data_IF_135586003411
#
_entry.id   IF_135586003411
#
_cell.length_a   1.000
_cell.length_b   1.000
_cell.length_c   1.000
_cell.angle_alpha   90.00
_cell.angle_beta   90.00
_cell.angle_gamma   90.00
#
_symmetry.space_group_name_H-M   'P 1'
#
loop_
_entity.id
_entity.type
_entity.pdbx_description
1 polymer ?
#
# COMPACT_ATOMS: atom_id res chain seq x y z
N UNK A 1 -30.62 24.49 -11.14
CA UNK A 1 -30.40 24.27 -12.71
C UNK A 1 -29.05 24.94 -12.96
N UNK A 2 -28.22 23.99 -12.64
CA UNK A 2 -27.52 23.21 -13.10
C UNK A 2 -27.07 23.34 -14.56
N UNK A 3 -25.40 23.64 -14.55
CA UNK A 3 -24.89 23.00 -15.03
C UNK A 3 -23.49 23.91 -15.66
N UNK A 4 -22.28 23.13 -15.70
CA UNK A 4 -21.04 23.74 -16.15
C UNK A 4 -19.77 24.10 -14.95
N UNK A 5 -19.82 23.37 -13.66
CA UNK A 5 -18.66 23.61 -12.51
C UNK A 5 -18.31 22.55 -12.22
N UNK A 6 -18.05 21.21 -13.17
CA UNK A 6 -17.58 19.98 -12.49
C UNK A 6 -16.53 19.31 -13.73
N UNK A 7 -15.16 20.66 -14.11
CA UNK A 7 -14.11 20.63 -14.54
C UNK A 7 -13.23 20.62 -13.87
N UNK A 8 -12.74 20.31 -12.76
CA UNK A 8 -11.34 19.81 -12.57
C UNK A 8 -10.94 19.04 -11.14
N UNK A 9 -12.11 17.59 -11.49
CA UNK A 9 -11.08 16.55 -10.94
C UNK A 9 -11.22 15.35 -12.07
N UNK A 10 -10.09 15.85 -12.58
CA UNK A 10 -9.72 15.02 -13.84
C UNK A 10 -8.99 14.01 -13.13
N UNK A 11 -8.43 12.64 -12.19
CA UNK A 11 -7.33 11.96 -12.37
C UNK A 11 -6.38 11.71 -13.45
N UNK A 12 -6.74 12.43 -14.76
CA UNK A 12 -5.98 11.65 -15.78
C UNK A 12 -4.53 12.79 -16.07
N UNK A 13 -3.65 12.45 -14.89
CA UNK A 13 -2.60 13.52 -14.69
C UNK A 13 -1.11 12.40 -15.38
N UNK A 14 -1.36 11.96 -16.57
CA UNK A 14 -0.14 11.44 -17.28
C UNK A 14 1.08 11.20 -16.88
N UNK A 15 1.47 10.11 -16.36
CA UNK A 15 2.39 9.11 -15.71
C UNK A 15 4.00 9.42 -16.43
N UNK A 16 4.01 10.38 -17.43
CA UNK A 16 4.57 10.57 -18.37
C UNK A 16 5.65 11.71 -17.81
N UNK A 17 5.22 13.08 -17.15
CA UNK A 17 5.70 14.30 -17.23
C UNK A 17 6.82 14.57 -16.12
N UNK A 18 7.18 13.53 -15.56
CA UNK A 18 8.21 13.45 -14.39
C UNK A 18 9.64 13.51 -14.65
N UNK A 19 9.72 12.26 -16.07
CA UNK A 19 11.10 12.28 -16.92
C UNK A 19 11.58 12.94 -17.91
N UNK A 20 10.71 14.01 -17.98
CA UNK A 20 11.18 14.97 -19.10
C UNK A 20 12.02 16.22 -18.73
N UNK A 21 12.14 16.50 -17.92
CA UNK A 21 12.94 18.33 -17.55
C UNK A 21 14.25 18.21 -17.69
N UNK A 22 15.13 16.72 -17.46
CA UNK A 22 16.64 16.87 -17.37
C UNK A 22 17.36 16.05 -18.25
N UNK A 23 16.98 16.19 -19.48
CA UNK A 23 17.82 16.30 -20.76
C UNK A 23 18.77 17.23 -21.50
N UNK A 24 19.54 18.02 -20.55
CA UNK A 24 21.04 18.30 -21.76
C UNK A 24 22.03 17.95 -21.96
N UNK A 25 22.09 17.56 -23.32
CA UNK A 25 23.74 16.62 -23.50
C UNK A 25 23.85 17.80 -24.58
N UNK A 26 25.88 17.86 -23.63
CA UNK A 26 26.83 18.79 -24.10
C UNK A 26 27.02 17.69 -25.60
N UNK A 27 26.80 18.32 -27.31
CA UNK A 27 27.75 17.69 -27.88
C UNK A 27 28.96 18.26 -28.26
N UNK A 28 30.13 17.56 -28.53
CA UNK A 28 31.38 18.13 -29.69
C UNK A 28 32.27 16.45 -29.41
N UNK A 29 32.05 15.78 -30.33
CA UNK A 29 33.91 15.94 -31.13
C UNK A 29 35.39 15.16 -30.64
N UNK A 30 35.13 14.34 -31.75
CA UNK A 30 35.92 13.28 -31.90
C UNK A 30 36.63 12.07 -31.30
N UNK A 31 37.34 11.20 -31.92
CA UNK A 31 37.51 9.80 -31.82
C UNK A 31 38.79 9.94 -31.32
N UNK A 32 39.57 9.12 -30.38
CA UNK A 32 40.80 8.84 -30.42
C UNK A 32 40.90 7.05 -30.24
N UNK A 33 41.73 6.21 -30.97
CA UNK A 33 42.05 4.84 -30.77
C UNK A 33 43.31 4.98 -29.98
N UNK A 34 43.35 3.80 -28.82
CA UNK A 34 44.36 3.58 -28.36
C UNK A 34 43.97 1.91 -27.73
N UNK A 35 44.24 0.86 -28.07
CA UNK A 35 44.10 -0.08 -27.61
C UNK A 35 45.20 -1.21 -26.76
N UNK A 36 45.27 -0.69 -25.35
CA UNK A 36 46.10 -1.96 -24.51
C UNK A 36 45.62 -1.37 -22.81
N UNK A 37 45.64 -2.12 -21.96
CA UNK A 37 46.10 -3.13 -21.67
C UNK A 37 45.28 -4.49 -20.66
N UNK A 38 45.50 -5.37 -21.02
CA UNK A 38 44.70 -6.22 -19.69
C UNK A 38 45.35 -6.65 -18.49
N UNK A 39 44.10 -6.67 -17.63
CA UNK A 39 44.58 -7.60 -15.89
C UNK A 39 45.28 -5.99 -15.21
N UNK A 40 44.65 -4.91 -14.42
CA UNK A 40 44.55 -4.28 -13.14
C UNK A 40 43.33 -4.96 -12.80
N UNK A 41 43.72 -6.23 -11.72
CA UNK A 41 43.20 -6.65 -10.44
C UNK A 41 41.93 -6.17 -9.66
N UNK A 42 41.22 -6.62 -10.37
CA UNK A 42 40.00 -7.14 -8.54
C UNK A 42 39.61 -6.59 -7.36
N UNK A 43 40.04 -5.31 -7.28
CA UNK A 43 40.12 -4.32 -6.36
C UNK A 43 38.56 -3.78 -6.28
N UNK A 44 37.15 -4.47 -6.66
CA UNK A 44 36.13 -3.86 -6.77
C UNK A 44 35.29 -4.99 -5.96
N UNK A 45 35.81 -5.70 -5.24
CA UNK A 45 35.15 -6.64 -4.33
C UNK A 45 34.26 -5.95 -3.17
N UNK A 46 32.90 -5.66 -3.16
CA UNK A 46 32.37 -5.55 -2.03
C UNK A 46 32.53 -3.99 -1.19
N UNK A 47 32.14 -2.70 -2.48
CA UNK A 47 31.42 -1.34 -1.48
C UNK A 47 30.18 -2.21 -1.15
N UNK A 48 30.20 -2.92 0.03
CA UNK A 48 28.80 -2.96 1.06
C UNK A 48 27.78 -1.89 0.40
N UNK A 49 26.72 -1.94 -0.82
CA UNK A 49 25.85 -0.90 -0.33
C UNK A 49 24.98 -0.84 0.59
N UNK A 50 24.61 0.46 1.14
CA UNK A 50 24.28 0.68 2.17
C UNK A 50 22.82 0.76 2.29
N UNK A 51 22.04 -0.13 3.22
CA UNK A 51 20.96 -0.09 2.89
C UNK A 51 20.13 0.80 2.76
N UNK A 52 18.70 0.37 1.64
CA UNK A 52 17.99 1.47 1.59
C UNK A 52 16.97 2.52 2.30
N UNK A 53 17.59 3.72 2.61
CA UNK A 53 16.73 4.75 3.97
C UNK A 53 15.88 5.39 3.34
N UNK A 54 14.96 4.95 4.02
CA UNK A 54 13.38 6.16 3.98
C UNK A 54 13.83 7.85 3.69
N UNK A 55 13.52 8.35 2.74
CA UNK A 55 13.35 9.68 3.02
C UNK A 55 11.91 10.22 3.06
N UNK A 56 11.96 12.06 3.53
CA UNK A 56 10.91 12.31 3.19
C UNK A 56 9.99 12.70 2.04
N UNK A 57 10.87 12.52 0.59
CA UNK A 57 10.65 12.51 -0.30
C UNK A 57 10.34 11.08 -0.50
N UNK A 58 11.27 9.99 -0.75
CA UNK A 58 10.26 8.56 -0.38
C UNK A 58 9.44 8.40 0.18
N UNK A 59 8.59 9.31 1.16
CA UNK A 59 7.22 8.96 1.53
C UNK A 59 6.20 9.96 0.97
N UNK A 60 6.59 11.06 0.49
CA UNK A 60 5.61 11.75 -0.15
C UNK A 60 5.46 11.30 -1.60
N UNK A 61 6.07 9.91 -2.22
CA UNK A 61 6.04 9.61 -3.97
C UNK A 61 5.43 8.26 -3.14
N UNK A 62 5.49 7.42 -1.99
CA UNK A 62 4.92 6.55 -1.43
C UNK A 62 3.49 6.59 -1.12
N UNK A 63 3.22 7.89 -0.29
CA UNK A 63 1.40 7.92 -0.38
C UNK A 63 1.12 8.64 -1.36
N UNK A 64 1.28 9.53 -2.61
CA UNK A 64 0.66 9.99 -3.65
C UNK A 64 0.14 8.52 -4.13
N UNK A 65 1.43 7.34 -4.27
CA UNK A 65 1.29 6.11 -5.03
C UNK A 65 -0.54 5.32 -4.57
N UNK A 66 -0.05 5.37 -2.70
CA UNK A 66 -1.08 4.69 -2.32
C UNK A 66 -2.40 5.34 -2.72
N UNK A 67 -2.62 6.93 -2.64
CA UNK A 67 -3.94 7.41 -2.99
C UNK A 67 -4.17 7.15 -4.58
N UNK A 68 -3.01 7.14 -5.10
CA UNK A 68 -3.81 6.81 -6.94
C UNK A 68 -3.84 5.03 -6.93
N UNK A 69 -3.52 4.15 -6.13
CA UNK A 69 -4.20 2.82 -6.58
C UNK A 69 -5.09 2.38 -5.43
N UNK A 70 -5.22 2.99 -4.39
CA UNK A 70 -5.88 2.97 -3.20
C UNK A 70 -6.00 1.83 -2.97
N UNK A 71 -5.24 1.06 -2.46
CA UNK A 71 -5.57 -0.35 -1.99
C UNK A 71 -6.19 -0.65 -0.36
N UNK A 72 -6.80 0.21 -0.13
CA UNK A 72 -7.85 0.08 1.39
C UNK A 72 -9.30 0.22 0.51
N UNK A 73 -9.94 0.09 -0.30
CA UNK A 73 -10.79 0.25 -1.20
C UNK A 73 -11.17 -1.32 -0.84
N UNK A 74 -9.84 -2.10 -1.35
CA UNK A 74 -10.11 -3.33 -1.15
C UNK A 74 -10.09 -4.10 0.39
N UNK A 75 -10.96 -5.70 0.52
CA UNK A 75 -11.12 -5.64 1.93
C UNK A 75 -9.86 -6.37 2.35
N UNK A 76 -10.02 -6.41 3.55
CA UNK A 76 -8.61 -6.83 4.43
C UNK A 76 -8.89 -8.66 4.13
N UNK A 77 -7.01 -8.63 3.80
CA UNK A 77 -6.88 -10.72 3.29
C UNK A 77 -7.81 -10.75 1.97
N UNK A 78 -8.46 -9.83 1.34
CA UNK A 78 -8.41 -9.93 -0.11
C UNK A 78 -6.62 -10.59 -0.77
N UNK A 79 -7.10 -11.10 -2.17
CA UNK A 79 -5.73 -11.43 -2.81
C UNK A 79 -5.20 -10.08 -3.50
N UNK A 80 -6.28 -9.58 -4.06
CA UNK A 80 -6.30 -8.15 -4.72
C UNK A 80 -5.83 -7.04 -4.47
N UNK A 81 -6.29 -7.00 -2.87
CA UNK A 81 -5.48 -5.83 -2.00
C UNK A 81 -3.78 -6.24 -2.31
N UNK A 82 -3.64 -7.66 -1.98
CA UNK A 82 -2.03 -8.07 -2.22
C UNK A 82 -1.49 -7.50 -3.11
N UNK A 83 -2.33 -7.88 -3.93
CA UNK A 83 -1.98 -7.36 -5.75
C UNK A 83 -1.26 -5.96 -6.10
N UNK A 84 -2.45 -5.31 -5.25
CA UNK A 84 -2.44 -3.44 -5.40
C UNK A 84 -1.21 -3.05 -4.85
N UNK A 85 -0.69 -3.78 -3.37
CA UNK A 85 0.30 -3.45 -2.59
C UNK A 85 2.04 -4.04 -3.52
N UNK A 86 1.88 -4.51 -4.53
CA UNK A 86 2.59 -5.12 -5.24
C UNK A 86 2.61 -4.18 -6.20
N UNK A 87 2.02 -3.73 -7.19
CA UNK A 87 2.15 -2.86 -8.30
C UNK A 87 2.36 -1.36 -7.36
N UNK A 88 2.15 -1.03 -6.22
CA UNK A 88 2.50 0.21 -5.67
C UNK A 88 4.05 0.04 -5.22
N UNK A 89 4.53 -1.28 -5.04
CA UNK A 89 6.09 -1.40 -5.06
C UNK A 89 6.70 -1.36 -6.14
N UNK A 90 5.83 -1.92 -7.12
CA UNK A 90 6.68 -2.29 -8.80
C UNK A 90 7.00 -0.94 -9.40
N UNK A 91 5.97 -0.09 -8.86
CA UNK A 91 5.66 1.51 -9.59
C UNK A 91 6.67 2.39 -9.08
N UNK A 92 7.56 2.25 -7.48
CA UNK A 92 8.13 2.58 -6.75
C UNK A 92 9.68 2.71 -7.02
N UNK A 93 9.64 1.39 -7.25
CA UNK A 93 11.07 0.77 -8.03
C UNK A 93 11.55 1.36 -9.28
N UNK A 94 10.25 1.55 -10.20
CA UNK A 94 10.40 2.31 -11.54
C UNK A 94 11.13 3.73 -11.51
N UNK A 95 10.51 4.32 -10.54
CA UNK A 95 11.26 6.00 -10.50
C UNK A 95 12.80 5.97 -11.12
N UNK A 96 13.13 6.94 -11.12
CA UNK A 96 14.56 7.01 -11.04
C UNK A 96 15.11 7.97 -10.07
N UNK A 97 13.87 8.85 -9.88
CA UNK A 97 14.23 9.99 -8.52
C UNK A 97 13.08 10.28 -7.68
N UNK A 98 13.00 9.93 -6.87
CA UNK A 98 13.84 9.12 -5.75
C UNK A 98 14.11 8.03 -6.39
N UNK A 99 15.11 7.07 -5.86
CA UNK A 99 15.49 6.06 -6.24
C UNK A 99 15.12 4.85 -5.19
N UNK A 100 13.77 3.80 -5.62
CA UNK A 100 14.03 3.30 -4.50
C UNK A 100 14.26 1.77 -4.86
N UNK A 101 14.80 1.22 -3.75
CA UNK A 101 15.11 -0.32 -3.49
C UNK A 101 14.15 -1.21 -2.33
N UNK A 102 12.94 -0.98 -2.80
CA UNK A 102 11.89 -1.96 -1.63
C UNK A 102 11.08 -2.84 -2.31
N UNK A 103 10.43 -3.79 -1.26
CA UNK A 103 9.35 -4.36 -1.57
C UNK A 103 8.27 -4.43 -1.24
N UNK A 104 6.93 -5.35 -1.47
CA UNK A 104 5.89 -5.32 -1.25
C UNK A 104 5.88 -4.98 0.68
N UNK A 105 6.69 -6.18 1.29
CA UNK A 105 6.68 -6.02 2.76
C UNK A 105 7.09 -4.85 3.45
N UNK A 106 7.90 -3.82 2.35
CA UNK A 106 8.97 -2.60 3.37
C UNK A 106 7.46 -1.76 3.31
N UNK A 107 7.38 -1.78 2.07
CA UNK A 107 5.93 -0.47 1.30
C UNK A 107 4.76 -0.50 2.68
N UNK A 108 4.33 -1.60 2.55
CA UNK A 108 3.30 -1.86 3.53
C UNK A 108 3.67 -1.47 5.12
N UNK A 109 4.57 -1.64 5.68
CA UNK A 109 5.38 -1.25 6.73
C UNK A 109 5.59 -0.29 7.05
N UNK A 110 6.23 0.70 6.06
CA UNK A 110 6.35 1.83 5.96
C UNK A 110 5.41 2.72 6.11
N UNK A 111 4.55 2.44 5.35
CA UNK A 111 2.94 3.05 5.44
C UNK A 111 2.37 3.28 6.76
N UNK A 112 2.19 1.69 7.46
CA UNK A 112 1.55 1.64 8.56
C UNK A 112 2.33 2.77 9.81
N UNK A 113 3.40 2.84 9.70
CA UNK A 113 4.29 3.52 10.80
C UNK A 113 3.98 5.16 10.68
N UNK A 114 4.05 5.52 8.99
CA UNK A 114 3.47 7.25 8.91
C UNK A 114 2.39 6.94 9.17
N UNK A 115 1.10 6.35 9.35
CA UNK A 115 -0.05 5.92 9.35
C UNK A 115 -0.39 6.36 10.88
N UNK A 116 0.34 5.25 11.63
CA UNK A 116 0.32 5.79 13.23
C UNK A 116 1.05 6.84 13.48
N UNK A 117 1.82 7.59 13.41
CA UNK A 117 2.75 8.44 13.60
C UNK A 117 1.79 9.49 13.46
N UNK A 118 1.44 9.47 12.55
CA UNK A 118 0.07 10.82 11.68
C UNK A 118 -1.40 11.15 12.88
N UNK A 119 -1.51 9.74 13.23
CA UNK A 119 -3.00 9.59 13.93
C UNK A 119 -2.50 10.20 15.57
N UNK A 120 -1.40 9.68 16.13
CA UNK A 120 -0.88 10.26 17.48
C UNK A 120 -0.85 11.65 17.27
N UNK A 121 0.01 12.57 16.00
CA UNK A 121 0.21 13.78 15.66
C UNK A 121 -0.84 14.12 15.43
N UNK A 122 -1.98 13.71 15.42
CA UNK A 122 -3.17 14.30 14.81
C UNK A 122 -4.25 14.56 16.38
N UNK A 123 -4.01 13.35 16.98
CA UNK A 123 -4.96 13.53 18.33
C UNK A 123 -4.38 14.46 19.23
N UNK A 124 -2.80 14.54 19.38
CA UNK A 124 -2.15 15.85 20.57
C UNK A 124 -2.45 17.15 20.06
N UNK A 125 -2.72 17.27 18.44
CA UNK A 125 -2.98 18.73 17.76
C UNK A 125 -4.31 18.97 18.06
N UNK A 126 -5.28 18.16 18.13
CA UNK A 126 -6.58 18.18 18.98
C UNK A 126 -7.12 18.61 20.16
N UNK A 127 -5.58 18.04 20.68
CA UNK A 127 -5.73 18.15 22.35
C UNK A 127 -5.00 19.29 22.81
N UNK A 128 -4.13 19.76 22.14
CA UNK A 128 -3.66 21.04 22.50
C UNK A 128 -4.41 22.75 21.88
N UNK A 129 -4.88 21.98 20.64
CA UNK A 129 -5.55 23.58 20.05
C UNK A 129 -4.86 24.18 19.38
N UNK A 130 -3.39 23.78 18.76
CA UNK A 130 -2.89 24.95 18.29
C UNK A 130 -2.81 24.39 16.69
N UNK A 131 -3.25 24.93 15.80
CA UNK A 131 -3.15 24.73 14.67
C UNK A 131 -1.89 25.28 13.68
N UNK A 132 -1.32 23.96 13.00
CA UNK A 132 -0.43 24.18 12.97
C UNK A 132 0.01 23.71 11.14
N UNK A 133 0.53 23.75 10.69
CA UNK A 133 0.79 23.59 8.78
C UNK A 133 0.84 22.01 8.66
N UNK A 134 -0.26 21.37 7.83
CA UNK A 134 0.29 19.87 7.38
C UNK A 134 1.40 20.05 6.25
N UNK A 135 2.61 19.05 5.93
CA UNK A 135 3.27 18.64 5.66
C UNK A 135 2.57 17.72 4.39
N UNK A 136 3.26 17.79 3.03
CA UNK A 136 2.37 17.01 2.33
C UNK A 136 2.12 15.51 2.62
N UNK A 137 2.89 14.33 3.37
CA UNK A 137 2.89 13.82 3.81
C UNK A 137 1.58 13.27 4.71
N UNK A 138 1.53 14.45 5.46
CA UNK A 138 0.06 14.81 6.72
C UNK A 138 -1.06 14.72 5.87
N UNK A 139 -0.66 15.27 4.52
CA UNK A 139 -2.11 16.05 4.01
C UNK A 139 -2.27 14.71 3.31
N UNK A 140 -1.80 13.60 2.76
CA UNK A 140 -1.83 12.62 1.76
C UNK A 140 -2.55 11.45 2.94
N UNK A 141 -2.18 11.26 4.03
CA UNK A 141 -2.58 10.73 5.11
C UNK A 141 -3.78 10.90 5.78
N UNK A 142 -4.29 12.58 6.13
CA UNK A 142 -5.43 12.57 5.84
C UNK A 142 -6.51 12.35 5.03
N UNK A 143 -6.54 12.27 3.66
CA UNK A 143 -7.07 12.00 2.57
C UNK A 143 -7.31 10.63 2.57
N UNK A 144 -6.15 9.52 3.22
CA UNK A 144 -6.24 8.60 2.72
C UNK A 144 -7.09 8.01 3.73
N UNK A 145 -7.59 8.27 5.25
CA UNK A 145 -7.74 8.00 6.70
C UNK A 145 -9.33 8.59 5.63
N UNK A 146 -9.63 9.74 5.32
CA UNK A 146 -11.03 9.52 4.92
C UNK A 146 -11.42 8.89 4.14
N UNK A 147 -11.03 8.85 3.08
CA UNK A 147 -11.36 7.44 2.01
C UNK A 147 -11.58 6.24 2.76
N UNK A 148 -10.35 5.82 3.89
CA UNK A 148 -10.66 4.66 4.24
C UNK A 148 -12.32 4.85 5.41
N UNK A 149 -12.80 6.03 5.84
CA UNK A 149 -14.00 5.59 6.42
C UNK A 149 -15.15 5.84 5.58
N UNK A 150 -15.33 6.54 4.32
CA UNK A 150 -15.98 6.41 3.27
C UNK A 150 -16.09 4.83 3.16
N UNK A 151 -14.92 4.03 2.31
CA UNK A 151 -15.26 2.79 2.50
C UNK A 151 -15.87 2.18 2.93
N UNK A 152 -15.27 2.28 4.92
CA UNK A 152 -16.10 1.48 5.91
C UNK A 152 -17.44 1.69 6.63
N UNK A 153 -17.78 3.08 6.04
CA UNK A 153 -19.48 2.89 5.97
C UNK A 153 -20.11 2.70 4.85
N UNK A 154 -19.59 2.50 3.52
CA UNK A 154 -20.19 2.24 2.39
C UNK A 154 -20.45 0.63 2.47
N UNK A 155 -19.53 -0.04 3.40
CA UNK A 155 -19.16 -1.36 3.51
C UNK A 155 -20.70 -2.10 3.91
N UNK A 156 -20.87 -1.43 5.17
CA UNK A 156 -21.99 -1.73 6.17
C UNK A 156 -23.17 -1.52 5.10
N UNK A 157 -23.74 -0.82 4.15
CA UNK A 157 -24.91 -0.69 3.07
C UNK A 157 -25.40 -1.87 2.17
N UNK A 158 -23.71 -2.62 2.07
CA UNK A 158 -24.07 -3.79 1.21
C UNK A 158 -24.05 -5.37 1.86
N UNK A 159 -24.02 -5.20 3.12
CA UNK A 159 -24.48 -6.91 3.87
C UNK A 159 -25.69 -7.16 3.67
N UNK A 160 -26.73 -6.73 3.39
CA UNK A 160 -28.37 -6.84 3.45
C UNK A 160 -28.86 -7.61 2.27
N UNK A 161 -27.95 -7.59 1.21
CA UNK A 161 -28.66 -8.49 -0.09
C UNK A 161 -27.58 -9.30 -0.96
N UNK A 162 -27.65 -10.10 -0.33
CA UNK A 162 -27.20 -11.41 -1.27
C UNK A 162 -27.66 -12.81 -0.53
N UNK A 163 -28.68 -12.86 0.02
CA UNK A 163 -29.31 -14.45 -0.03
C UNK A 163 -30.30 -14.98 -1.45
N UNK A 164 -29.48 -15.67 -2.08
CA UNK A 164 -30.14 -16.06 -3.00
C UNK A 164 -29.63 -18.05 -2.91
N UNK A 165 -30.81 -18.80 -3.04
CA UNK A 165 -30.58 -20.36 -2.67
C UNK A 165 -30.25 -20.95 -4.04
N UNK A 166 -30.06 -22.46 -3.66
CA UNK A 166 -30.18 -23.67 -4.18
C UNK A 166 -30.95 -24.59 -3.24
N UNK A 167 -32.14 -24.85 -3.76
CA UNK A 167 -32.48 -26.26 -3.33
C UNK A 167 -32.62 -27.26 -4.12
N UNK A 168 -33.29 -28.44 -2.95
CA UNK A 168 -32.80 -30.01 -3.65
C UNK A 168 -32.95 -30.62 -2.50
N UNK A 169 -33.90 -30.57 -1.12
CA UNK A 169 -35.08 -32.42 -1.19
C UNK A 169 -34.75 -33.34 -1.40
N UNK A 170 -35.10 -33.97 -0.71
CA UNK A 170 -36.02 -34.38 0.17
C UNK A 170 -35.95 -35.51 1.56
N UNK A 171 -36.40 -35.93 2.51
CA UNK A 171 -37.16 -36.39 3.40
C UNK A 171 -36.14 -37.91 3.91
N UNK A 172 -36.31 -38.38 5.41
CA UNK A 172 -37.30 -38.25 6.24
C UNK A 172 -36.69 -38.78 7.18
N UNK A 173 -36.73 -38.64 8.76
CA UNK A 173 -37.98 -38.93 9.24
C UNK A 173 -37.42 -39.46 10.82
N UNK A 174 -38.79 -39.05 11.49
CA UNK A 174 -38.70 -39.88 13.05
C UNK A 174 -36.96 -39.39 14.15
N UNK A 175 -37.64 -38.94 15.20
CA UNK A 175 -38.38 -39.67 16.38
C UNK A 175 -37.28 -39.70 17.58
N UNK A 176 -37.88 -39.42 18.39
CA UNK A 176 -37.61 -39.68 20.31
C UNK A 176 -36.76 -39.40 21.00
N UNK A 177 -36.49 -39.02 21.72
CA UNK A 177 -36.68 -39.36 23.71
C UNK A 177 -34.92 -39.53 24.00
N UNK A 178 -34.77 -38.18 24.70
CA UNK A 178 -34.36 -38.33 26.36
C UNK A 178 -33.45 -39.26 26.78
N UNK A 179 -33.66 -38.64 28.10
CA UNK A 179 -32.33 -39.22 29.03
C UNK A 179 -30.43 -39.57 29.05
N UNK A 180 -30.22 -38.26 29.79
CA UNK A 180 -29.15 -38.44 30.59
C UNK A 180 -27.60 -38.68 31.12
N UNK A 181 -26.95 -37.90 31.61
CA UNK A 181 -25.57 -39.13 32.60
C UNK A 181 -24.80 -39.83 31.30
N UNK A 182 -23.57 -39.28 31.54
CA UNK A 182 -22.32 -39.85 32.28
C UNK A 182 -21.12 -38.95 32.07
N UNK A 183 -20.39 -38.29 32.77
CA UNK A 183 -18.98 -37.91 33.05
C UNK A 183 -18.38 -39.25 32.78
N UNK A 184 -17.16 -39.34 32.04
CA UNK A 184 -15.87 -39.75 31.91
C UNK A 184 -14.76 -39.06 31.69
N UNK A 185 -13.62 -38.49 32.53
CA UNK A 185 -12.70 -38.16 31.92
C UNK A 185 -11.44 -39.52 31.76
N UNK A 186 -10.83 -39.32 30.44
CA UNK A 186 -9.89 -39.75 30.04
C UNK A 186 -8.40 -39.31 31.39
N UNK A 187 -7.83 -40.46 31.81
CA UNK A 187 -6.39 -40.33 32.51
C UNK A 187 -5.15 -40.11 31.42
N UNK A 188 -4.32 -38.87 31.60
CA UNK A 188 -3.18 -39.33 31.18
C UNK A 188 -1.97 -40.37 32.23
N UNK A 189 -1.52 -41.21 31.32
CA UNK A 189 -0.67 -41.99 31.24
C UNK A 189 0.61 -40.90 30.99
N UNK A 190 1.53 -41.23 32.24
CA UNK A 190 2.70 -40.40 32.05
C UNK A 190 3.47 -41.95 31.89
N UNK A 191 4.68 -41.98 31.48
CA UNK A 191 6.03 -42.81 31.42
C UNK A 191 6.93 -42.12 31.82
#
# INVERSE_FOLDING_TARGET
MDSLARLLTSPCRSRSLYNAIHSVLPSHGQRNFHMANQNSTSEQAAEKQKPFEWSEKHDECLIQEVLTLEPFKEKKRDIERGRIWEEVSENLNSLRVPVFKVNKRSVRERFQLLSEKYKKMSEERKASGIETDLSEVERGLEEVTEKEKEVSEQGTAKSSCEKKPSRGDEEEGNGGDDETKARRKRPVLHA
#
